data_IF_557825483916
#
_entry.id   IF_557825483916
#
_cell.length_a   1.000
_cell.length_b   1.000
_cell.length_c   1.000
_cell.angle_alpha   90.00
_cell.angle_beta   90.00
_cell.angle_gamma   90.00
#
_symmetry.space_group_name_H-M   'P 1'
#
loop_
_entity.id
_entity.type
_entity.pdbx_description
1 polymer ?
#
# COMPACT_ATOMS: atom_id res chain seq x y z
N UNK A 1 -25.50 29.16 22.71
CA UNK A 1 -24.16 28.51 22.30
C UNK A 1 -24.42 26.83 22.39
N UNK A 2 -24.08 26.72 20.89
CA UNK A 2 -24.89 25.21 21.01
C UNK A 2 -23.15 24.16 20.66
N UNK A 3 -22.91 23.58 21.12
CA UNK A 3 -21.71 22.56 21.37
C UNK A 3 -21.98 22.05 19.70
N UNK A 4 -20.83 21.94 18.84
CA UNK A 4 -20.05 21.09 18.58
C UNK A 4 -19.86 19.89 18.10
N UNK A 5 -20.62 18.54 18.23
CA UNK A 5 -20.12 17.33 18.01
C UNK A 5 -19.11 17.59 16.99
N UNK A 6 -17.48 17.39 17.13
CA UNK A 6 -17.02 16.86 16.11
C UNK A 6 -16.82 15.29 16.60
N UNK A 7 -17.67 14.50 16.38
CA UNK A 7 -17.34 13.22 16.76
C UNK A 7 -16.82 12.75 15.04
N UNK A 8 -15.71 12.05 15.01
CA UNK A 8 -15.29 10.61 14.10
C UNK A 8 -16.39 9.97 13.00
N UNK A 9 -15.65 10.70 11.51
CA UNK A 9 -15.60 10.22 10.72
C UNK A 9 -14.46 9.19 9.80
N UNK A 10 -14.22 8.62 10.80
CA UNK A 10 -12.40 7.39 10.22
C UNK A 10 -13.11 6.34 10.91
N UNK A 11 -14.36 5.51 10.31
CA UNK A 11 -14.65 4.22 10.13
C UNK A 11 -15.78 3.93 9.37
N UNK A 12 -15.95 2.40 8.32
CA UNK A 12 -17.05 2.35 7.83
C UNK A 12 -17.56 2.76 6.72
N UNK A 13 -16.87 2.63 5.50
CA UNK A 13 -17.35 2.42 4.20
C UNK A 13 -16.88 1.39 3.47
N UNK A 14 -16.52 0.06 4.20
CA UNK A 14 -15.94 -0.93 3.63
C UNK A 14 -16.71 -1.91 4.06
N UNK A 15 -17.76 -1.96 3.89
CA UNK A 15 -18.60 -3.62 3.67
C UNK A 15 -20.06 -2.71 3.51
N UNK A 16 -20.59 -3.99 2.42
CA UNK A 16 -22.33 -4.15 1.90
C UNK A 16 -22.47 -3.21 1.09
N UNK A 17 -22.81 -3.35 -0.22
CA UNK A 17 -23.54 -3.59 -0.55
C UNK A 17 -23.63 -4.24 -2.33
N UNK A 18 -24.07 -5.56 -2.59
CA UNK A 18 -23.81 -6.02 -4.14
C UNK A 18 -25.35 -5.11 -4.96
N UNK A 19 -25.09 -3.77 -5.03
CA UNK A 19 -26.37 -3.08 -5.84
C UNK A 19 -24.91 -2.32 -7.16
N UNK A 20 -25.03 -1.77 -7.57
CA UNK A 20 -25.03 -0.37 -8.73
C UNK A 20 -25.17 0.19 -8.62
N UNK A 21 -24.85 0.81 -7.41
CA UNK A 21 -25.02 2.32 -6.88
C UNK A 21 -24.18 3.28 -7.89
N UNK A 22 -25.92 4.30 -8.82
CA UNK A 22 -24.91 5.32 -9.75
C UNK A 22 -24.02 5.90 -8.46
N UNK A 23 -22.69 6.53 -9.21
CA UNK A 23 -21.39 7.38 -8.96
C UNK A 23 -22.39 9.00 -8.51
N UNK A 24 -22.65 8.99 -7.18
CA UNK A 24 -22.95 9.81 -6.58
C UNK A 24 -22.06 11.34 -6.75
N UNK A 25 -22.02 12.38 -7.15
CA UNK A 25 -21.23 13.29 -7.57
C UNK A 25 -20.27 13.81 -6.14
N UNK A 26 -20.54 13.26 -4.97
CA UNK A 26 -19.70 13.13 -3.91
C UNK A 26 -18.73 12.16 -3.94
N UNK A 27 -18.96 11.08 -4.84
CA UNK A 27 -17.47 9.86 -5.18
C UNK A 27 -16.67 11.06 -6.30
N UNK A 28 -17.32 11.56 -7.23
CA UNK A 28 -16.81 12.51 -8.00
C UNK A 28 -15.40 13.26 -7.33
N UNK A 29 -16.16 14.08 -6.39
CA UNK A 29 -15.39 14.78 -5.57
C UNK A 29 -13.38 14.13 -5.40
N UNK A 30 -14.09 12.69 -4.96
CA UNK A 30 -13.15 12.06 -3.98
C UNK A 30 -11.97 11.56 -5.17
N UNK A 31 -12.62 11.43 -6.74
CA UNK A 31 -11.76 11.47 -7.45
C UNK A 31 -11.19 12.87 -8.25
N UNK A 32 -11.81 14.58 -8.01
CA UNK A 32 -11.54 15.29 -8.37
C UNK A 32 -10.35 15.76 -7.34
N UNK A 33 -9.69 15.37 -7.00
CA UNK A 33 -8.02 15.47 -6.23
C UNK A 33 -7.03 15.95 -7.50
N UNK A 34 -6.45 17.45 -6.27
CA UNK A 34 -5.34 17.86 -7.39
C UNK A 34 -4.43 17.22 -7.41
N UNK A 35 -4.38 15.86 -7.26
CA UNK A 35 -3.46 14.54 -7.18
C UNK A 35 -3.11 14.21 -8.52
N UNK A 36 -4.54 13.68 -8.99
CA UNK A 36 -4.46 13.24 -10.22
C UNK A 36 -3.34 14.05 -11.81
N UNK A 37 -2.68 12.92 -11.96
CA UNK A 37 -1.30 13.10 -12.90
C UNK A 37 -0.12 13.12 -12.55
N UNK A 38 -0.11 13.24 -11.15
CA UNK A 38 1.07 13.18 -10.26
C UNK A 38 1.97 12.20 -9.99
N UNK A 39 2.99 11.53 -10.16
CA UNK A 39 3.73 10.31 -10.49
C UNK A 39 4.20 10.35 -8.52
N UNK A 40 4.48 8.93 -8.42
CA UNK A 40 4.69 8.68 -6.56
C UNK A 40 6.45 8.70 -6.69
N UNK A 41 7.03 9.19 -8.34
CA UNK A 41 8.79 9.35 -8.05
C UNK A 41 8.32 10.57 -7.41
N UNK A 42 9.86 10.56 -6.50
CA UNK A 42 10.68 11.17 -5.91
C UNK A 42 11.82 10.91 -5.90
N UNK A 43 12.87 11.82 -4.63
CA UNK A 43 14.36 11.46 -4.88
C UNK A 43 14.71 11.07 -3.10
N UNK A 44 15.48 9.91 -3.08
CA UNK A 44 15.69 9.80 -1.49
C UNK A 44 16.44 10.95 -1.12
N UNK A 45 16.15 11.75 0.24
CA UNK A 45 16.53 12.11 0.58
C UNK A 45 18.05 12.33 1.43
N UNK A 46 19.31 13.22 1.65
CA UNK A 46 20.29 12.39 1.80
C UNK A 46 20.90 12.32 3.07
N UNK A 47 19.68 12.45 4.03
CA UNK A 47 19.72 11.69 5.33
C UNK A 47 18.80 10.07 5.62
N UNK A 48 18.19 10.09 4.18
CA UNK A 48 18.11 8.33 4.16
C UNK A 48 18.78 7.01 4.14
N UNK A 49 18.65 6.50 5.06
CA UNK A 49 19.57 5.19 4.63
C UNK A 49 19.08 3.72 4.61
N UNK A 50 19.75 2.83 4.09
CA UNK A 50 19.01 1.87 3.73
C UNK A 50 18.15 1.32 4.77
N UNK A 51 17.14 0.15 5.31
CA UNK A 51 16.13 -0.24 6.10
C UNK A 51 17.16 -1.56 7.30
N UNK A 52 17.67 -1.26 8.20
CA UNK A 52 18.24 -2.53 9.35
C UNK A 52 17.67 -3.34 9.20
N UNK A 53 18.10 -4.34 9.71
CA UNK A 53 16.91 -5.51 10.44
C UNK A 53 16.39 -5.40 11.60
N UNK A 54 16.74 -4.27 12.09
CA UNK A 54 15.56 -3.94 13.30
C UNK A 54 14.77 -3.03 13.15
N UNK A 55 15.25 -2.00 12.21
CA UNK A 55 13.71 -1.32 11.65
C UNK A 55 12.97 -2.06 10.70
N UNK A 56 13.37 -2.90 10.14
CA UNK A 56 12.57 -3.79 9.58
C UNK A 56 11.08 -4.49 9.85
N UNK A 57 11.74 -4.73 11.43
CA UNK A 57 10.10 -5.24 12.00
C UNK A 57 9.04 -4.26 12.13
N UNK A 58 9.36 -2.87 12.33
CA UNK A 58 8.73 -1.68 12.39
C UNK A 58 7.92 -1.19 10.85
N UNK A 59 8.79 -1.74 10.02
CA UNK A 59 8.30 -1.22 8.50
C UNK A 59 7.37 -2.23 8.05
N UNK A 60 7.46 -3.60 8.24
CA UNK A 60 6.57 -4.69 8.31
C UNK A 60 5.60 -4.94 9.04
N UNK A 61 5.00 -3.85 9.98
CA UNK A 61 3.99 -3.52 10.81
C UNK A 61 3.02 -2.69 10.06
N UNK A 62 1.55 -2.89 10.47
CA UNK A 62 0.59 -1.51 10.14
C UNK A 62 0.69 -1.12 8.77
N UNK A 63 -0.18 -0.20 8.83
CA UNK A 63 -0.50 0.80 7.12
C UNK A 63 0.81 1.95 7.04
N UNK A 64 1.02 2.17 6.27
CA UNK A 64 1.68 3.54 5.14
C UNK A 64 0.99 3.83 3.85
N UNK A 65 0.89 5.18 4.01
CA UNK A 65 0.05 5.88 3.21
C UNK A 65 1.25 7.00 2.28
N UNK A 66 1.23 6.93 1.00
CA UNK A 66 1.50 7.50 0.22
C UNK A 66 1.48 9.02 0.45
N UNK A 67 2.81 9.79 0.85
CA UNK A 67 2.92 11.21 0.73
C UNK A 67 2.29 12.43 -0.22
N UNK A 68 2.17 11.84 -1.67
CA UNK A 68 1.66 12.08 -2.63
C UNK A 68 0.13 12.02 -2.66
N UNK A 69 -0.31 10.81 -2.37
CA UNK A 69 -2.03 10.58 -2.35
C UNK A 69 -2.18 9.92 -1.44
N UNK A 70 -2.18 10.47 0.10
CA UNK A 70 -2.78 9.50 1.02
C UNK A 70 -4.05 8.71 1.21
N UNK A 71 -4.77 9.46 0.86
CA UNK A 71 -6.18 8.90 0.70
C UNK A 71 -6.76 7.71 0.03
N UNK A 72 -5.87 7.49 -1.31
CA UNK A 72 -5.85 6.74 -2.52
C UNK A 72 -4.80 5.73 -2.61
N UNK A 73 -3.87 5.80 -2.11
CA UNK A 73 -2.53 5.11 -2.02
C UNK A 73 -2.32 4.75 -0.84
N UNK A 74 -2.75 3.45 -0.16
CA UNK A 74 -2.14 2.87 0.94
C UNK A 74 -1.15 1.46 0.44
N UNK A 75 -0.71 0.93 1.68
CA UNK A 75 -0.05 -0.41 1.95
C UNK A 75 -0.48 -0.84 3.25
N UNK A 76 -0.70 -2.35 3.44
CA UNK A 76 -0.70 -2.86 4.71
C UNK A 76 0.20 -3.71 4.80
N UNK A 77 0.48 -3.99 5.83
CA UNK A 77 1.53 -5.48 6.06
C UNK A 77 0.51 -6.08 7.63
N UNK A 78 0.23 -7.40 6.59
CA UNK A 78 -0.32 -7.90 8.04
C UNK A 78 0.04 -9.36 8.26
N UNK A 79 -0.56 -10.28 9.15
CA UNK A 79 0.00 -11.63 9.58
C UNK A 79 1.20 -12.04 9.05
N UNK A 80 1.97 -12.94 9.40
CA UNK A 80 2.81 -13.82 8.74
C UNK A 80 2.05 -15.51 8.40
N UNK A 81 2.53 -15.85 7.25
CA UNK A 81 1.40 -16.76 6.45
C UNK A 81 2.32 -18.06 7.52
N UNK A 82 3.20 -17.87 8.42
CA UNK A 82 3.24 -19.80 9.14
C UNK A 82 2.32 -20.04 9.22
N UNK A 83 1.18 -19.54 10.22
CA UNK A 83 0.16 -20.22 10.65
C UNK A 83 -1.05 -20.31 9.54
N UNK A 84 -0.52 -19.94 7.90
CA UNK A 84 -2.84 -20.00 7.65
C UNK A 84 -1.97 -19.60 5.74
N UNK A 85 -0.84 -20.66 5.22
CA UNK A 85 -0.51 -20.43 4.05
C UNK A 85 -1.84 -20.65 3.01
N UNK A 86 -3.23 -20.87 3.07
CA UNK A 86 -3.76 -21.61 2.51
C UNK A 86 -4.80 -20.12 2.74
N UNK A 87 -4.48 -18.83 2.76
CA UNK A 87 -5.01 -17.75 2.47
C UNK A 87 -4.90 -16.93 1.35
N UNK A 88 -3.87 -16.91 1.13
CA UNK A 88 -3.54 -16.76 -0.51
C UNK A 88 -3.87 -17.78 -1.27
N UNK A 89 -4.46 -17.58 -2.59
CA UNK A 89 -4.51 -18.82 -4.02
C UNK A 89 -2.82 -18.54 -4.47
N UNK A 90 -2.48 -19.54 -4.43
CA UNK A 90 -0.93 -19.99 -5.85
C UNK A 90 0.26 -19.81 -4.80
N UNK A 91 0.27 -19.33 -3.18
CA UNK A 91 1.82 -19.84 -2.77
C UNK A 91 2.25 -20.94 -2.66
N UNK A 92 1.63 -22.18 -3.08
CA UNK A 92 1.78 -23.17 -2.93
C UNK A 92 2.80 -23.77 -3.70
N UNK A 93 2.10 -23.33 -5.41
CA UNK A 93 2.47 -23.14 -6.32
C UNK A 93 4.23 -22.47 -6.43
N UNK A 94 3.79 -21.15 -6.42
CA UNK A 94 5.13 -20.00 -5.81
C UNK A 94 6.11 -20.22 -5.76
N UNK A 95 6.38 -21.05 -4.69
CA UNK A 95 6.96 -21.36 -3.53
C UNK A 95 7.41 -23.04 -3.77
N UNK A 96 6.57 -23.40 -4.17
CA UNK A 96 6.79 -25.00 -4.18
C UNK A 96 7.37 -25.83 -3.04
N UNK A 97 6.27 -25.12 -1.73
CA UNK A 97 6.61 -25.99 -0.42
C UNK A 97 7.70 -25.44 0.34
N UNK A 98 8.19 -24.26 -0.31
CA UNK A 98 9.37 -23.70 0.11
C UNK A 98 9.21 -22.22 0.18
N UNK A 99 8.09 -21.85 0.99
CA UNK A 99 7.82 -20.19 1.32
C UNK A 99 9.07 -19.82 2.36
N UNK A 100 9.91 -17.97 2.45
CA UNK A 100 10.30 -17.58 2.97
C UNK A 100 9.71 -17.87 4.25
N UNK A 101 10.45 -18.04 5.57
CA UNK A 101 10.01 -17.78 7.18
C UNK A 101 9.42 -16.53 6.90
N UNK A 102 9.72 -15.48 6.12
CA UNK A 102 9.45 -14.42 7.14
C UNK A 102 8.11 -13.93 6.22
N UNK A 103 7.57 -14.48 5.20
CA UNK A 103 6.36 -14.00 4.32
C UNK A 103 4.96 -14.17 5.20
N UNK A 104 4.64 -12.72 4.47
CA UNK A 104 3.56 -12.10 5.51
C UNK A 104 2.40 -11.64 4.62
N UNK A 105 1.37 -11.25 4.83
CA UNK A 105 -0.06 -11.02 4.09
C UNK A 105 0.29 -9.24 3.96
N UNK A 106 0.59 -9.32 2.51
CA UNK A 106 0.51 -8.07 1.95
C UNK A 106 -0.86 -7.16 1.33
N UNK A 107 -1.34 -6.04 1.64
CA UNK A 107 -2.06 -5.52 0.06
C UNK A 107 -1.99 -3.69 0.13
N UNK A 108 -1.68 -3.73 -0.94
CA UNK A 108 -1.30 -2.29 -1.33
C UNK A 108 -0.98 -2.09 -3.05
N UNK A 109 -1.25 -0.90 -3.06
CA UNK A 109 -1.16 -0.84 -5.03
C UNK A 109 -2.12 -0.51 -5.49
N UNK A 110 -3.57 -0.49 -4.90
CA UNK A 110 -4.90 -0.78 -5.34
C UNK A 110 -5.47 0.40 -4.84
N UNK A 111 -6.09 1.14 -6.02
CA UNK A 111 -6.88 2.64 -5.79
C UNK A 111 -8.21 2.32 -5.56
N UNK A 112 -8.82 1.27 -6.19
CA UNK A 112 -10.26 1.44 -6.46
C UNK A 112 -10.50 -0.46 -5.91
N UNK A 113 -9.91 -1.08 -6.39
CA UNK A 113 -10.10 -2.35 -6.43
C UNK A 113 -8.71 -3.65 -4.99
N UNK A 114 -9.37 -3.86 -4.05
CA UNK A 114 -8.79 -4.15 -3.30
C UNK A 114 -7.91 -5.59 -3.67
N UNK A 115 -6.47 -5.21 -3.25
CA UNK A 115 -5.54 -6.71 -3.59
C UNK A 115 -5.12 -7.62 -2.74
N UNK A 116 -4.49 -8.52 -2.73
CA UNK A 116 -3.67 -9.08 -1.66
C UNK A 116 -2.46 -9.92 -2.08
N UNK A 117 -1.19 -9.99 -1.94
CA UNK A 117 -0.02 -10.91 -2.49
C UNK A 117 0.22 -11.14 -0.94
N UNK A 118 1.46 -12.09 -0.79
CA UNK A 118 2.72 -12.14 -0.09
C UNK A 118 3.80 -11.15 -0.03
N UNK A 119 4.44 -11.01 0.80
CA UNK A 119 5.77 -9.85 1.13
C UNK A 119 6.69 -10.82 1.53
N UNK A 120 7.85 -11.08 1.13
CA UNK A 120 9.27 -10.91 2.37
C UNK A 120 9.92 -10.31 1.95
N UNK A 121 11.26 -10.53 2.81
CA UNK A 121 12.51 -9.27 2.63
C UNK A 121 13.60 -10.33 2.63
N UNK A 122 14.78 -9.96 1.22
CA UNK A 122 16.08 -10.16 1.63
C UNK A 122 16.81 -8.60 2.19
N UNK A 123 17.63 -8.99 3.04
CA UNK A 123 17.89 -7.09 3.66
C UNK A 123 17.00 -6.23 3.67
N UNK A 124 17.18 -5.25 3.09
CA UNK A 124 16.46 -4.23 3.11
C UNK A 124 15.52 -4.20 1.52
N UNK A 125 15.49 -5.29 0.60
CA UNK A 125 15.37 -5.66 -0.14
C UNK A 125 13.92 -6.43 -0.36
N UNK A 126 12.80 -5.55 -0.94
CA UNK A 126 11.04 -5.78 -0.64
C UNK A 126 10.88 -7.05 -2.17
N UNK A 127 10.36 -8.27 -1.51
CA UNK A 127 9.91 -8.77 -2.75
C UNK A 127 8.12 -9.57 -2.98
N UNK A 128 7.81 -9.56 -3.50
CA UNK A 128 5.99 -9.97 -3.19
C UNK A 128 5.69 -11.08 -4.43
N UNK A 129 4.45 -11.61 -4.21
CA UNK A 129 4.18 -12.66 -4.89
C UNK A 129 3.31 -11.70 -6.16
N UNK A 130 3.06 -12.55 -6.82
CA UNK A 130 1.69 -12.53 -7.98
C UNK A 130 0.41 -11.50 -7.23
N UNK A 131 0.32 -11.08 -7.66
CA UNK A 131 -0.56 -9.73 -6.78
C UNK A 131 -2.00 -10.54 -7.15
N UNK A 132 -3.06 -10.85 -6.71
CA UNK A 132 -4.65 -11.34 -6.93
C UNK A 132 -5.47 -10.32 -6.18
N UNK A 133 -6.35 -10.27 -7.56
CA UNK A 133 -7.41 -9.19 -7.32
C UNK A 133 -8.71 -9.73 -6.08
N UNK A 134 -9.40 -8.78 -4.92
CA UNK A 134 -10.06 -9.61 -3.87
C UNK A 134 -11.20 -8.99 -4.51
N UNK A 135 -11.75 -8.03 -4.71
CA UNK A 135 -12.17 -7.49 -5.10
C UNK A 135 -12.86 -6.60 -6.83
N UNK A 136 -14.38 -6.94 -7.50
CA UNK A 136 -13.73 -6.39 -8.69
C UNK A 136 -15.55 -5.63 -9.16
N UNK A 137 -15.07 -4.41 -8.86
CA UNK A 137 -15.74 -3.37 -8.94
C UNK A 137 -15.41 -2.72 -10.17
N UNK A 138 -16.04 -1.50 -10.64
CA UNK A 138 -16.60 -0.74 -11.99
C UNK A 138 -15.34 0.21 -11.38
N UNK A 139 -13.70 0.63 -11.90
CA UNK A 139 -13.15 1.49 -11.59
C UNK A 139 -13.08 2.61 -12.63
N UNK A 140 -13.18 3.83 -12.07
CA UNK A 140 -12.62 4.73 -12.91
C UNK A 140 -11.24 4.70 -13.72
N UNK A 141 -11.46 5.68 -14.91
CA UNK A 141 -9.72 4.78 -15.56
C UNK A 141 -8.30 5.56 -14.55
N UNK A 142 -8.95 6.97 -13.85
CA UNK A 142 -7.92 7.38 -13.01
C UNK A 142 -7.04 6.70 -11.89
N UNK A 143 -8.25 5.83 -11.92
CA UNK A 143 -7.58 4.48 -10.59
C UNK A 143 -7.01 3.56 -11.14
N UNK A 144 -7.60 3.20 -12.29
CA UNK A 144 -6.32 1.93 -13.06
C UNK A 144 -4.92 2.82 -13.39
N UNK A 145 -4.80 3.65 -13.86
CA UNK A 145 -3.36 4.98 -13.72
C UNK A 145 -2.80 4.79 -12.75
N UNK A 146 -3.27 5.11 -10.97
CA UNK A 146 -2.81 5.22 -9.76
C UNK A 146 -2.25 3.72 -9.19
N UNK A 147 -2.97 2.82 -9.77
CA UNK A 147 -2.51 1.50 -9.62
C UNK A 147 -1.65 0.99 -10.11
N UNK A 148 -1.26 1.30 -11.67
CA UNK A 148 -0.12 1.02 -12.52
C UNK A 148 1.05 1.46 -12.06
N UNK A 149 1.22 2.91 -11.47
CA UNK A 149 2.05 3.65 -10.86
C UNK A 149 2.29 3.16 -9.73
N UNK A 150 1.70 2.70 -8.74
CA UNK A 150 2.25 2.16 -7.36
C UNK A 150 2.90 0.95 -7.73
N UNK A 151 2.03 -0.01 -8.60
CA UNK A 151 2.76 -1.30 -9.16
C UNK A 151 3.75 -1.51 -10.00
N UNK A 152 4.08 -0.87 -10.25
CA UNK A 152 5.65 -0.14 -10.95
C UNK A 152 6.82 -0.23 -9.83
N UNK A 153 6.62 0.55 -8.67
CA UNK A 153 7.39 0.49 -7.46
C UNK A 153 7.15 -1.16 -6.80
N UNK A 154 6.11 -1.66 -6.60
CA UNK A 154 6.18 -2.79 -5.55
C UNK A 154 6.76 -4.18 -6.19
N UNK A 155 6.35 -4.33 -7.74
CA UNK A 155 7.23 -4.80 -8.95
C UNK A 155 8.33 -5.14 -9.08
N UNK A 156 8.90 -3.78 -8.45
CA UNK A 156 10.78 -3.53 -8.83
C UNK A 156 11.63 -3.94 -8.35
N UNK A 157 10.77 -5.09 -6.98
CA UNK A 157 11.90 -5.77 -5.75
C UNK A 157 12.19 -4.44 -5.23
N UNK A 158 11.79 -3.44 -4.63
CA UNK A 158 12.45 -2.05 -4.33
C UNK A 158 12.86 -2.09 -3.20
N UNK A 159 14.76 -1.59 -2.79
CA UNK A 159 15.53 -1.17 -1.90
C UNK A 159 14.41 -0.32 -0.97
N UNK A 160 14.20 -0.59 0.59
CA UNK A 160 13.80 -0.08 1.18
C UNK A 160 14.68 1.20 2.58
N UNK A 161 14.06 2.13 2.15
CA UNK A 161 14.69 3.41 3.06
C UNK A 161 13.70 4.12 3.90
N UNK A 162 14.44 4.39 5.19
CA UNK A 162 13.86 5.15 5.99
C UNK A 162 14.95 6.66 6.31
N UNK A 163 13.91 7.97 6.36
CA UNK A 163 15.25 9.03 6.83
C UNK A 163 15.22 9.11 8.40
N UNK A 164 15.23 10.47 8.98
CA UNK A 164 14.99 11.02 10.26
C UNK A 164 13.86 11.00 10.92
N UNK A 165 12.99 10.89 9.95
CA UNK A 165 11.16 11.22 10.23
C UNK A 165 10.34 10.64 10.09
N UNK A 166 10.82 8.80 9.94
CA UNK A 166 10.41 7.63 9.32
C UNK A 166 9.13 7.82 8.58
N UNK A 167 9.77 8.78 7.94
CA UNK A 167 9.17 8.37 6.26
C UNK A 167 9.90 7.17 5.64
N UNK A 168 8.94 6.41 4.88
CA UNK A 168 9.78 4.82 3.98
C UNK A 168 9.68 5.33 2.90
N UNK A 169 10.53 4.87 2.51
CA UNK A 169 10.75 4.96 0.85
C UNK A 169 10.88 3.88 0.45
N UNK A 170 10.71 2.79 -1.20
CA UNK A 170 10.51 2.57 -1.89
C UNK A 170 11.45 2.87 -2.80
N UNK A 171 12.41 2.45 -3.25
CA UNK A 171 13.82 3.12 -4.22
C UNK A 171 13.65 1.86 -5.30
N UNK A 172 13.29 2.14 -6.91
CA UNK A 172 13.21 1.17 -7.55
C UNK A 172 14.75 0.82 -8.27
N UNK A 173 15.43 -0.07 -8.91
CA UNK A 173 16.51 -0.34 -9.59
C UNK A 173 17.33 0.89 -10.20
N UNK A 174 16.24 1.86 -10.81
CA UNK A 174 16.34 2.79 -11.78
C UNK A 174 16.85 3.94 -11.21
N UNK A 175 16.74 3.95 -9.74
CA UNK A 175 17.27 5.12 -8.83
C UNK A 175 16.16 5.89 -8.47
N UNK A 176 14.87 5.84 -8.76
CA UNK A 176 13.51 6.88 -8.33
C UNK A 176 12.84 6.29 -7.11
N UNK A 177 12.38 6.62 -6.00
CA UNK A 177 12.00 6.73 -5.15
C UNK A 177 10.91 6.91 -5.60
N UNK A 178 9.08 6.74 -3.98
CA UNK A 178 8.42 6.87 -3.64
C UNK A 178 8.39 6.96 -1.99
N UNK A 179 7.51 7.97 -1.43
CA UNK A 179 7.97 8.47 -0.30
C UNK A 179 5.97 7.97 0.29
N UNK A 180 6.22 7.55 1.57
CA UNK A 180 5.45 6.70 2.58
C UNK A 180 5.61 7.34 3.81
N UNK A 181 4.75 7.25 4.57
CA UNK A 181 4.72 8.04 5.99
C UNK A 181 3.31 6.97 6.95
N UNK A 182 3.91 7.29 8.08
CA UNK A 182 2.03 6.51 8.53
C UNK A 182 1.14 7.33 8.83
N UNK A 183 -0.41 6.32 8.86
CA UNK A 183 -1.27 7.13 9.14
C UNK A 183 -1.42 8.10 10.40
N UNK A 184 -0.68 7.84 11.40
CA UNK A 184 -0.42 8.85 12.78
C UNK A 184 0.09 9.69 12.76
N UNK A 185 1.10 9.95 11.67
CA UNK A 185 2.44 11.10 11.59
C UNK A 185 1.47 12.33 10.57
N UNK A 186 0.22 12.12 10.08
CA UNK A 186 -0.33 13.42 9.56
C UNK A 186 -0.65 14.65 10.71
N UNK A 187 -0.07 15.55 11.22
CA UNK A 187 -0.95 16.24 12.16
C UNK A 187 -1.58 17.38 11.45
#
# INVERSE_FOLDING_TARGET
MVFQLFTSILASIVAFFGAIVPLNDDVKHWFADITVGKTLDTVLPADAHPVSAAELKDVRSGNWMSVVRPQTTTMFFGDYYRDAPKKLPNIGEEFGGNAPADLQHFSGGASCNGTASGVWFDGNVMHKTRQILVTNNPCPEVANTRDKDVQAFLSANPELYLDGQGHLYLKRPDGVASEWQRPWLVK
#
